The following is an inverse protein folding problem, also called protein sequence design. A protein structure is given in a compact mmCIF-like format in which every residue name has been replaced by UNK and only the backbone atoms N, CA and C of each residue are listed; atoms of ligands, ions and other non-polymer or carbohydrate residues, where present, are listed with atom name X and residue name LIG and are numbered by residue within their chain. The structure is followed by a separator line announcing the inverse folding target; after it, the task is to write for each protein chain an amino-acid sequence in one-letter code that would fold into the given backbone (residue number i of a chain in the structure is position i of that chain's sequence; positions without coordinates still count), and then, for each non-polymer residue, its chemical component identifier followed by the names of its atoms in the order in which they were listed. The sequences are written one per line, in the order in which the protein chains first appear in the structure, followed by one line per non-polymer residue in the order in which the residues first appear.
data_IF_752661319341
#
_entry.id   IF_752661319341
#
_cell.length_a   1.000
_cell.length_b   1.000
_cell.length_c   1.000
_cell.angle_alpha   90.00
_cell.angle_beta   90.00
_cell.angle_gamma   90.00
#
_symmetry.space_group_name_H-M   'P 1'
#
loop_
_entity.id
_entity.type
_entity.pdbx_description
1 polymer ?
#
# COMPACT_ATOMS: atom_id res chain seq x y z
N UNK A 1 3.93 2.50 12.05
CA UNK A 1 4.47 2.86 11.01
C UNK A 1 5.78 3.92 10.73
N UNK A 2 6.75 3.70 10.06
CA UNK A 2 8.04 3.63 9.88
C UNK A 2 8.93 4.34 8.91
N UNK A 3 9.59 4.99 8.80
CA UNK A 3 10.16 5.48 7.39
C UNK A 3 11.23 4.66 7.83
N UNK A 4 11.46 4.00 6.43
CA UNK A 4 12.76 3.71 5.71
C UNK A 4 12.99 3.60 4.71
N UNK A 5 14.07 3.33 4.16
CA UNK A 5 14.74 3.08 2.56
C UNK A 5 14.03 2.29 1.90
N UNK A 6 13.89 2.09 0.70
CA UNK A 6 13.28 1.37 0.07
C UNK A 6 13.91 -0.27 -0.24
N UNK A 7 14.91 0.23 -0.35
CA UNK A 7 15.96 -1.00 -0.33
C UNK A 7 16.45 -1.78 0.55
N UNK A 8 15.59 -1.53 1.74
CA UNK A 8 16.03 -1.98 3.17
C UNK A 8 14.93 -2.85 3.70
N UNK A 9 14.87 -3.66 4.45
CA UNK A 9 13.71 -4.51 5.47
C UNK A 9 13.91 -3.31 6.53
N UNK A 10 12.48 -3.30 6.18
CA UNK A 10 11.99 -2.09 7.25
C UNK A 10 11.85 -2.33 8.82
N UNK A 11 12.38 -4.16 9.07
CA UNK A 11 12.60 -4.34 10.52
C UNK A 11 13.90 -3.75 11.11
N UNK A 12 14.84 -3.76 9.77
CA UNK A 12 16.34 -3.51 10.20
C UNK A 12 17.05 -2.43 10.62
N UNK A 13 16.95 -1.50 9.74
CA UNK A 13 17.30 0.22 10.12
C UNK A 13 16.32 1.03 9.46
N UNK A 14 16.12 1.60 10.42
CA UNK A 14 14.57 2.24 10.40
C UNK A 14 15.20 4.03 10.15
N UNK A 15 14.91 5.19 9.60
CA UNK A 15 15.26 6.51 9.38
C UNK A 15 14.69 6.99 10.75
N UNK A 16 13.17 7.07 10.66
CA UNK A 16 12.42 7.93 11.91
C UNK A 16 10.99 6.99 12.27
N UNK A 17 10.48 6.88 13.51
CA UNK A 17 9.38 6.77 13.58
C UNK A 17 8.35 7.65 14.34
N UNK A 18 7.36 7.48 12.88
CA UNK A 18 6.23 8.64 12.86
C UNK A 18 5.11 8.21 13.72
N UNK A 19 4.88 6.94 13.53
CA UNK A 19 3.99 5.94 14.87
C UNK A 19 3.61 4.68 15.02
N UNK A 20 2.24 4.59 15.39
CA UNK A 20 1.77 2.98 15.41
C UNK A 20 0.91 3.05 14.91
N UNK A 21 0.11 1.66 14.70
CA UNK A 21 -1.23 1.26 14.67
C UNK A 21 -0.89 -0.18 15.01
N UNK A 22 -2.07 -0.18 15.67
CA UNK A 22 -2.24 -1.22 16.51
C UNK A 22 -3.64 -1.82 15.48
N UNK A 23 -3.87 -3.23 14.60
CA UNK A 23 -4.92 -3.81 13.83
C UNK A 23 -6.05 -4.51 14.72
N UNK A 24 -5.87 -4.73 15.84
CA UNK A 24 -7.04 -5.21 16.50
C UNK A 24 -7.65 -4.65 17.56
N UNK A 25 -7.14 -2.93 17.54
CA UNK A 25 -8.54 -2.36 18.52
C UNK A 25 -8.06 -1.34 17.61
N UNK A 26 -8.15 -1.05 16.28
CA UNK A 26 -8.08 -0.12 14.94
C UNK A 26 -7.05 1.35 15.68
N UNK A 27 -6.50 1.50 16.57
CA UNK A 27 -6.13 2.39 17.08
C UNK A 27 -4.91 2.94 16.36
N UNK A 28 -5.16 3.69 15.76
CA UNK A 28 -4.02 4.54 15.55
C UNK A 28 -3.38 6.06 16.23
N UNK A 29 -2.02 6.26 16.52
CA UNK A 29 -1.15 7.20 17.18
C UNK A 29 -0.42 7.76 16.40
N UNK A 30 -0.43 9.18 15.85
CA UNK A 30 0.85 9.59 15.18
C UNK A 30 1.80 10.32 16.56
N UNK A 31 2.61 10.25 16.74
CA UNK A 31 3.76 10.50 17.66
C UNK A 31 4.12 12.13 16.95
N UNK A 32 4.71 12.22 15.62
CA UNK A 32 4.54 13.38 15.36
C UNK A 32 4.20 13.95 14.30
N UNK A 33 3.00 15.05 13.88
CA UNK A 33 2.43 15.50 12.94
C UNK A 33 3.13 16.06 12.22
N UNK A 34 4.43 17.24 12.96
CA UNK A 34 4.68 18.14 12.22
C UNK A 34 5.91 17.61 11.60
N UNK A 35 6.26 17.04 11.69
CA UNK A 35 7.56 15.41 10.80
C UNK A 35 6.90 14.93 9.83
N UNK A 36 5.15 14.20 9.97
CA UNK A 36 4.75 13.58 9.06
C UNK A 36 4.72 14.64 7.85
N UNK A 37 4.09 16.07 8.07
CA UNK A 37 3.24 16.71 6.95
C UNK A 37 4.92 17.27 5.94
N UNK A 38 6.49 17.45 6.78
CA UNK A 38 7.48 17.77 6.15
C UNK A 38 7.57 16.64 5.18
N UNK A 39 7.46 15.40 5.69
CA UNK A 39 7.78 14.32 4.95
C UNK A 39 6.90 14.47 3.57
N UNK A 40 5.41 14.13 3.95
CA UNK A 40 4.78 14.66 3.12
C UNK A 40 5.36 15.73 2.04
N UNK A 41 5.37 17.02 2.46
CA UNK A 41 6.19 18.27 1.13
C UNK A 41 7.05 17.28 0.51
N UNK A 42 7.95 16.30 0.85
CA UNK A 42 8.96 16.22 0.26
C UNK A 42 8.70 14.94 -0.68
N UNK A 43 7.90 14.97 -0.90
CA UNK A 43 6.68 13.71 -1.90
C UNK A 43 7.49 12.35 -1.83
N UNK A 44 7.72 11.66 -0.51
CA UNK A 44 7.89 10.25 0.47
C UNK A 44 6.58 9.55 -0.12
N UNK A 45 7.15 8.29 -0.94
CA UNK A 45 6.31 7.42 -1.50
C UNK A 45 6.03 6.52 -0.04
N UNK A 46 4.33 6.52 -0.16
CA UNK A 46 3.90 6.19 1.30
C UNK A 46 3.59 4.66 0.60
N UNK A 47 3.56 3.70 1.71
CA UNK A 47 3.10 2.33 1.48
C UNK A 47 0.91 2.76 0.81
N UNK A 48 0.41 1.51 0.29
CA UNK A 48 -1.32 1.88 -0.13
C UNK A 48 -1.94 1.38 1.86
N UNK A 49 -1.18 0.31 2.26
CA UNK A 49 -1.95 0.94 3.96
C UNK A 49 -1.81 2.01 4.32
N UNK A 50 -0.52 2.30 4.15
CA UNK A 50 -0.40 3.79 5.41
C UNK A 50 -1.40 5.13 4.35
N UNK A 51 -1.18 4.98 3.15
CA UNK A 51 -2.54 5.68 2.48
C UNK A 51 -3.21 5.70 2.91
N UNK A 52 -4.21 4.34 3.40
CA UNK A 52 -5.51 4.64 3.60
C UNK A 52 -5.66 4.75 4.89
N UNK A 53 -4.86 4.90 6.48
CA UNK A 53 -5.11 4.88 7.09
C UNK A 53 -4.93 6.31 7.17
N UNK A 54 -4.09 6.81 6.42
CA UNK A 54 -4.13 8.30 6.86
C UNK A 54 -5.25 9.44 5.99
N UNK A 55 -6.01 8.66 4.74
CA UNK A 55 -7.15 8.92 4.04
C UNK A 55 -8.31 8.64 4.95
N UNK A 56 -8.50 7.83 6.11
CA UNK A 56 -9.50 7.17 6.78
C UNK A 56 -9.51 8.29 8.18
N UNK A 57 -8.32 8.93 8.70
CA UNK A 57 -7.82 9.69 9.22
C UNK A 57 -8.50 11.49 8.97
N UNK A 58 -8.81 11.53 7.56
CA UNK A 58 -9.19 12.98 6.82
C UNK A 58 -7.35 13.41 7.05
N UNK A 59 -6.37 13.00 7.03
CA UNK A 59 -5.17 13.62 6.96
C UNK A 59 -4.41 14.25 5.81
N UNK A 60 -5.16 13.32 4.90
CA UNK A 60 -4.69 13.50 3.28
C UNK A 60 -6.23 13.06 2.72
N UNK A 61 -6.13 14.17 1.96
CA UNK A 61 -7.38 14.45 0.61
C UNK A 61 -7.16 12.98 -0.61
N UNK A 62 -7.69 11.88 -0.41
CA UNK A 62 -7.98 11.35 -1.58
C UNK A 62 -8.57 10.07 -1.76
N UNK A 63 -8.78 9.51 -2.65
CA UNK A 63 -9.59 8.05 -2.60
C UNK A 63 -8.70 6.62 -1.95
N UNK A 64 -9.42 5.97 -1.06
CA UNK A 64 -8.56 4.61 -0.76
C UNK A 64 -8.19 3.76 -1.88
N UNK A 65 -6.93 3.72 -1.84
CA UNK A 65 -6.07 2.38 -2.81
C UNK A 65 -6.37 1.08 -2.11
N UNK A 66 -6.51 0.41 -3.25
CA UNK A 66 -6.32 -1.38 -2.93
C UNK A 66 -5.16 -1.85 -2.52
N UNK A 67 -5.20 -1.43 -1.31
CA UNK A 67 -3.71 -1.98 -0.48
C UNK A 67 -3.65 -3.79 -0.92
N UNK A 68 -4.64 -4.37 -1.14
CA UNK A 68 -4.42 -6.29 -1.25
C UNK A 68 -4.83 -6.65 -2.47
N UNK A 69 -3.91 -6.97 -3.14
CA UNK A 69 -4.41 -8.01 -4.57
C UNK A 69 -4.23 -9.04 -4.24
N UNK A 70 -5.13 -10.21 -4.08
CA UNK A 70 -5.01 -11.74 -3.96
C UNK A 70 -4.08 -12.47 -5.18
N UNK A 71 -3.06 -13.16 -5.13
CA UNK A 71 -2.55 -13.46 -6.02
C UNK A 71 -3.86 -14.45 -7.32
N UNK A 72 -4.06 -14.04 -8.58
CA UNK A 72 -4.58 -15.07 -9.18
C UNK A 72 -3.84 -16.62 -8.97
N UNK A 73 -5.01 -17.14 -8.70
CA UNK A 73 -4.33 -18.64 -8.78
C UNK A 73 -4.60 -18.88 -10.76
N UNK A 74 -3.47 -18.81 -10.85
CA UNK A 74 -3.07 -19.70 -12.13
C UNK A 74 -4.61 -20.54 -12.82
N UNK A 75 -5.30 -19.66 -13.47
CA UNK A 75 -6.62 -20.25 -14.22
C UNK A 75 -5.92 -21.40 -15.19
N UNK A 76 -5.68 -22.25 -15.04
CA UNK A 76 -5.74 -23.51 -15.70
C UNK A 76 -6.52 -23.18 -17.47
N UNK A 77 -5.48 -22.57 -18.27
CA UNK A 77 -5.84 -22.48 -19.63
C UNK A 77 -6.68 -23.52 -20.13
N UNK A 78 -8.05 -22.96 -20.02
CA UNK A 78 -8.80 -23.67 -21.25
C UNK A 78 -8.20 -23.86 -22.79
N UNK A 79 -7.86 -24.99 -23.05
CA UNK A 79 -7.49 -24.65 -24.82
C UNK A 79 -8.58 -23.83 -25.71
N UNK A 80 -7.82 -22.36 -26.61
CA UNK A 80 -8.66 -22.25 -27.53
C UNK A 80 -8.76 -22.79 -28.37
N UNK A 81 -10.25 -23.85 -28.70
CA UNK A 81 -10.88 -24.30 -29.76
C UNK A 81 -10.76 -23.34 -30.75
N UNK A 82 -9.54 -23.73 -31.67
CA UNK A 82 -9.28 -23.23 -33.40
C UNK A 82 -10.48 -24.11 -33.81
N UNK A 83 -11.66 -23.55 -34.39
CA UNK A 83 -12.14 -24.49 -35.45
C UNK A 83 -12.34 -23.01 -36.45
N UNK A 84 -11.64 -23.24 -37.61
CA UNK A 84 -11.30 -22.35 -38.15
C UNK A 84 -12.30 -22.89 -39.08
N UNK A 85 -13.49 -22.02 -39.62
CA UNK A 85 -14.34 -22.00 -40.08
C UNK A 85 -13.71 -22.28 -42.21
N UNK A 86 -14.79 -23.28 -42.62
CA UNK A 86 -14.43 -23.69 -43.95
C UNK A 86 -14.75 -21.85 -44.96
N UNK A 87 -13.82 -22.42 -46.26
CA UNK A 87 -14.01 -21.33 -47.28
C UNK A 87 -13.03 -22.58 -48.05
N UNK A 88 -13.51 -23.38 -48.82
CA UNK A 88 -13.52 -23.85 -50.16
C UNK A 88 -14.52 -25.11 -51.06
#
# INVERSE_FOLDING_TARGET
MVLAQAYRAASKQVIEVLGHYNPHRKEFGIKNPERLQHWLAQHVHVSPTVHNLLVEKKMIEGKKVKAWRPKKKAKEEKPIDVKVEAVA
#
